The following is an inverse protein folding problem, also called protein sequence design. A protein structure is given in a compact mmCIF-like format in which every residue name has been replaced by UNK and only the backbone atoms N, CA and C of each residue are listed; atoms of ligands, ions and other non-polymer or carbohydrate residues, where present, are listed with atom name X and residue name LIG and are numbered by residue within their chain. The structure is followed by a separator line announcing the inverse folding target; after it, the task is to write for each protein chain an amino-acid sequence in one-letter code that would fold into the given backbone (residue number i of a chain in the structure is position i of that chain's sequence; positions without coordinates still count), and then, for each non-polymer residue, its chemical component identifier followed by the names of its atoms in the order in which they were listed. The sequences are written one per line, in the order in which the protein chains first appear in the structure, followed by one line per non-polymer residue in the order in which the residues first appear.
data_IF_320033209939
#
_entry.id   IF_320033209939
#
_cell.length_a   1.000
_cell.length_b   1.000
_cell.length_c   1.000
_cell.angle_alpha   90.00
_cell.angle_beta   90.00
_cell.angle_gamma   90.00
#
_symmetry.space_group_name_H-M   'P 1'
#
loop_
_entity.id
_entity.type
_entity.pdbx_description
1 polymer ?
#
# COMPACT_ATOMS: atom_id res chain seq x y z
N UNK A 1 -8.65 16.75 20.15
CA UNK A 1 -7.60 16.96 19.39
C UNK A 1 -7.95 17.42 18.07
N UNK A 2 -7.79 18.65 17.77
CA UNK A 2 -7.80 18.69 15.87
C UNK A 2 -7.24 17.28 15.20
N UNK A 3 -8.08 17.18 14.26
CA UNK A 3 -8.10 16.17 13.33
C UNK A 3 -7.07 16.54 12.03
N UNK A 4 -7.00 18.31 12.24
CA UNK A 4 -6.06 18.70 10.83
C UNK A 4 -4.57 18.30 11.42
N UNK A 5 -3.54 17.80 10.16
CA UNK A 5 -2.39 18.28 10.37
C UNK A 5 -1.99 19.09 10.60
N UNK A 6 -0.86 19.28 11.38
CA UNK A 6 0.00 20.36 11.44
C UNK A 6 0.66 21.61 10.13
N UNK A 7 1.37 21.02 9.62
CA UNK A 7 1.64 21.40 8.42
C UNK A 7 0.87 21.90 6.92
N UNK A 8 -1.15 21.70 7.27
CA UNK A 8 -1.86 22.13 6.24
C UNK A 8 -2.68 23.26 7.31
N UNK A 9 -2.96 24.22 6.41
CA UNK A 9 -3.43 25.65 6.64
C UNK A 9 -4.98 25.36 6.87
N UNK A 10 -5.60 26.05 7.90
CA UNK A 10 -6.90 25.69 8.19
C UNK A 10 -8.21 26.14 6.86
N UNK A 11 -7.87 26.74 5.77
CA UNK A 11 -8.26 26.71 4.39
C UNK A 11 -8.17 25.57 3.85
N UNK A 12 -6.85 25.43 3.84
CA UNK A 12 -6.59 23.93 2.52
C UNK A 12 -7.44 22.59 3.12
N UNK A 13 -7.26 22.61 4.53
CA UNK A 13 -7.65 21.24 5.00
C UNK A 13 -9.43 21.46 5.04
N UNK A 14 -10.29 22.79 4.74
CA UNK A 14 -11.26 22.83 4.89
C UNK A 14 -11.88 22.34 3.25
N UNK A 15 -10.83 22.64 2.19
CA UNK A 15 -11.40 22.39 1.05
C UNK A 15 -10.98 20.77 0.41
N UNK A 16 -10.00 20.30 1.32
CA UNK A 16 -10.21 18.66 1.38
C UNK A 16 -11.14 18.41 1.43
N UNK A 17 -11.24 18.65 3.07
CA UNK A 17 -12.92 17.93 4.10
C UNK A 17 -14.03 17.80 3.00
N UNK A 18 -14.41 19.50 1.72
CA UNK A 18 -15.60 19.50 1.06
C UNK A 18 -15.07 18.91 -0.10
N UNK A 19 -14.08 18.53 -0.59
CA UNK A 19 -14.03 17.75 -1.68
C UNK A 19 -14.37 15.87 -1.58
N UNK A 20 -13.95 15.41 0.29
CA UNK A 20 -14.41 14.39 0.21
C UNK A 20 -15.96 14.25 0.47
N UNK A 21 -16.35 15.18 1.14
CA UNK A 21 -17.55 15.04 1.47
C UNK A 21 -18.59 15.13 0.10
N UNK A 22 -17.79 15.55 -0.67
CA UNK A 22 -18.48 15.10 -2.30
C UNK A 22 -18.29 14.27 -3.02
N UNK A 23 -17.36 13.53 -3.13
CA UNK A 23 -17.54 12.25 -3.31
C UNK A 23 -17.94 11.14 -2.82
N UNK A 24 -19.12 10.88 -3.54
CA UNK A 24 -20.39 9.63 -3.70
C UNK A 24 -19.15 8.81 -2.86
N UNK A 25 -19.97 7.80 -2.62
CA UNK A 25 -19.50 5.91 -2.06
C UNK A 25 -18.32 5.73 -2.92
N UNK A 26 -18.74 5.73 -4.54
CA UNK A 26 -18.34 4.81 -5.54
C UNK A 26 -16.97 5.42 -6.28
N UNK A 27 -16.78 6.63 -5.85
CA UNK A 27 -15.62 7.27 -6.09
C UNK A 27 -14.86 7.16 -5.05
N UNK A 28 -15.39 7.27 -3.59
CA UNK A 28 -14.01 6.72 -2.68
C UNK A 28 -13.57 5.44 -2.82
N UNK A 29 -14.03 4.58 -2.94
CA UNK A 29 -13.67 3.31 -3.03
C UNK A 29 -12.99 2.93 -4.34
N UNK A 30 -13.32 3.68 -5.81
CA UNK A 30 -12.55 3.86 -6.67
C UNK A 30 -11.18 4.07 -6.47
N UNK A 31 -10.95 5.52 -5.43
CA UNK A 31 -9.90 5.76 -5.14
C UNK A 31 -9.28 5.11 -4.04
N UNK A 32 -9.60 4.58 -3.10
CA UNK A 32 -9.00 3.49 -2.43
C UNK A 32 -8.50 2.27 -2.94
N UNK A 33 -8.90 1.59 -4.24
CA UNK A 33 -8.41 0.58 -5.05
C UNK A 33 -7.33 1.17 -5.33
N UNK A 34 -7.30 2.54 -6.35
CA UNK A 34 -6.22 2.73 -7.28
C UNK A 34 -5.15 3.08 -6.26
N UNK A 35 -5.10 3.33 -4.83
CA UNK A 35 -4.29 3.88 -3.63
C UNK A 35 -3.62 2.25 -3.58
N UNK A 36 -4.36 1.24 -3.26
CA UNK A 36 -3.85 0.20 -2.95
C UNK A 36 -3.02 -0.42 -4.04
N UNK A 37 -3.25 -0.51 -5.31
CA UNK A 37 -2.50 -0.72 -6.52
C UNK A 37 -1.11 0.18 -6.79
N UNK A 38 -1.24 1.26 -6.73
CA UNK A 38 -0.19 2.29 -6.32
C UNK A 38 1.16 2.22 -5.00
N UNK A 39 0.46 1.65 -3.77
CA UNK A 39 1.46 1.37 -3.09
C UNK A 39 1.93 -0.34 -3.48
N UNK A 40 0.91 -1.27 -3.81
CA UNK A 40 1.53 -2.31 -4.31
C UNK A 40 2.98 -2.14 -5.42
N UNK A 41 2.26 -1.41 -6.49
CA UNK A 41 3.41 -0.86 -7.57
C UNK A 41 4.54 -0.48 -6.73
N UNK A 42 4.87 0.33 -5.73
CA UNK A 42 5.93 0.95 -5.29
C UNK A 42 6.77 -0.09 -4.60
N UNK A 43 5.92 -0.46 -4.01
CA UNK A 43 6.35 -1.20 -2.77
C UNK A 43 7.40 -2.44 -3.80
N UNK A 44 7.07 -2.99 -4.75
CA UNK A 44 7.46 -3.71 -5.69
C UNK A 44 8.61 -2.97 -6.39
N UNK A 45 8.97 -1.94 -6.74
CA UNK A 45 9.55 -1.48 -7.27
C UNK A 45 10.89 -1.28 -6.38
N UNK A 46 10.85 -0.99 -5.14
CA UNK A 46 11.54 -0.91 -4.01
C UNK A 46 12.14 -2.11 -3.20
N UNK A 47 11.53 -3.22 -3.69
CA UNK A 47 11.99 -4.38 -3.64
C UNK A 47 12.86 -4.90 -4.70
N UNK A 48 12.61 -4.57 -5.64
CA UNK A 48 14.00 -4.67 -6.92
C UNK A 48 14.71 -3.95 -6.78
N UNK A 49 15.02 -2.40 -6.56
CA UNK A 49 16.14 -1.77 -6.29
C UNK A 49 16.86 -2.46 -5.10
N UNK A 50 16.28 -2.97 -3.96
CA UNK A 50 17.11 -4.02 -3.21
C UNK A 50 17.49 -5.67 -3.36
N UNK A 51 16.97 -6.00 -4.00
CA UNK A 51 17.30 -7.67 -4.56
C UNK A 51 17.08 -7.17 -5.82
N UNK A 52 18.09 -6.97 -7.30
CA UNK A 52 18.05 -6.96 -7.80
C UNK A 52 18.05 -8.63 -9.25
N UNK A 53 18.59 -8.93 -8.04
CA UNK A 53 18.52 -10.67 -7.88
C UNK A 53 17.28 -11.73 -8.36
N UNK A 54 16.00 -11.34 -7.78
CA UNK A 54 14.87 -11.27 -7.82
C UNK A 54 14.49 -11.60 -8.85
N UNK A 55 13.47 -12.44 -9.17
CA UNK A 55 12.38 -12.62 -10.27
C UNK A 55 10.98 -11.97 -10.18
N UNK A 56 10.49 -11.48 -10.92
CA UNK A 56 9.06 -11.00 -10.79
C UNK A 56 8.11 -11.86 -9.70
N UNK A 57 8.73 -13.29 -9.81
CA UNK A 57 8.02 -14.25 -9.17
C UNK A 57 8.15 -13.75 -7.57
N UNK A 58 9.39 -13.99 -7.55
CA UNK A 58 10.50 -13.52 -6.00
C UNK A 58 9.43 -11.88 -5.48
N UNK A 59 9.85 -11.18 -6.63
CA UNK A 59 9.16 -9.76 -5.65
C UNK A 59 7.67 -9.71 -5.86
N UNK A 60 6.42 -10.39 -6.53
CA UNK A 60 5.55 -10.47 -6.03
C UNK A 60 5.38 -11.07 -4.24
N UNK A 61 5.68 -12.29 -4.25
CA UNK A 61 5.66 -13.09 -3.19
C UNK A 61 6.29 -12.09 -2.20
N UNK A 62 7.84 -12.02 -2.10
CA UNK A 62 7.94 -11.05 -1.27
C UNK A 62 7.02 -9.90 -0.90
N UNK A 63 6.81 -8.99 -1.63
CA UNK A 63 5.24 -7.71 -1.31
C UNK A 63 4.56 -8.72 -0.69
N UNK A 64 3.65 -9.93 -1.12
CA UNK A 64 2.28 -10.34 -0.13
C UNK A 64 2.92 -10.77 0.92
N UNK A 65 4.26 -11.17 0.99
CA UNK A 65 4.71 -11.74 2.67
C UNK A 65 4.70 -10.22 3.47
N UNK A 66 5.80 -8.89 2.67
CA UNK A 66 5.37 -7.92 3.83
C UNK A 66 3.94 -7.17 4.06
N UNK A 67 3.32 -7.50 3.04
CA UNK A 67 1.59 -6.92 3.34
C UNK A 67 0.74 -7.98 4.47
N UNK A 68 1.29 -9.38 4.42
CA UNK A 68 0.17 -9.90 5.38
C UNK A 68 1.60 -10.72 6.44
N UNK A 69 2.60 -10.16 6.75
CA UNK A 69 3.46 -11.04 7.95
C UNK A 69 3.85 -12.13 7.71
N UNK A 70 5.14 -12.42 7.96
CA UNK A 70 5.44 -14.04 8.15
C UNK A 70 4.66 -15.60 8.59
N UNK A 71 3.50 -14.99 9.55
CA UNK A 71 2.03 -16.08 9.97
C UNK A 71 1.85 -16.58 8.88
N UNK A 72 1.11 -15.69 8.45
CA UNK A 72 -0.32 -15.67 7.94
C UNK A 72 0.19 -15.61 6.44
N UNK A 73 1.55 -15.15 5.96
CA UNK A 73 2.17 -15.99 4.35
C UNK A 73 2.52 -16.98 4.53
N UNK A 74 3.17 -17.79 5.75
CA UNK A 74 3.35 -19.24 6.12
C UNK A 74 2.30 -20.70 5.90
N UNK A 75 1.03 -19.38 6.06
CA UNK A 75 -0.16 -20.26 6.14
C UNK A 75 -0.54 -20.57 5.05
N UNK A 76 -0.51 -18.84 4.41
CA UNK A 76 -1.57 -18.72 2.52
C UNK A 76 -0.62 -19.44 1.67
N UNK A 77 1.02 -19.32 1.75
CA UNK A 77 1.85 -20.24 0.53
C UNK A 77 3.14 -21.08 1.52
N UNK A 78 2.56 -22.22 1.89
CA UNK A 78 3.24 -23.11 2.31
C UNK A 78 4.52 -23.59 1.48
N UNK A 79 4.08 -23.07 0.05
CA UNK A 79 5.20 -24.26 -0.50
C UNK A 79 6.12 -22.62 -1.09
N UNK A 80 5.93 -21.37 -0.96
CA UNK A 80 6.44 -20.84 -2.01
C UNK A 80 8.42 -20.87 -0.84
N UNK A 81 9.30 -20.24 -1.71
CA UNK A 81 10.40 -19.90 -1.35
C UNK A 81 11.02 -19.61 -0.49
N UNK A 82 11.70 -19.83 0.31
CA UNK A 82 11.98 -18.83 2.15
C UNK A 82 13.08 -18.62 1.14
N UNK A 83 13.31 -17.62 1.12
CA UNK A 83 14.21 -16.53 1.24
C UNK A 83 14.70 -15.77 2.60
N UNK A 84 15.86 -16.19 2.81
CA UNK A 84 16.28 -15.48 4.23
C UNK A 84 16.62 -14.27 4.04
N UNK A 85 16.62 -13.74 4.96
CA UNK A 85 16.45 -12.40 5.33
C UNK A 85 17.92 -11.60 4.89
#
# INVERSE_FOLDING_TARGET
MSSRPADTTPEAWAVQLEVWRRMGPERRLATAIAMSEELVSLTRAGIRARHPEYDEDAVRLAEIRLRLGDELYTKAYPNAPRWDA
#
